data_IF_714053597049
#
_entry.id   IF_714053597049
#
_cell.length_a   1.000
_cell.length_b   1.000
_cell.length_c   1.000
_cell.angle_alpha   90.00
_cell.angle_beta   90.00
_cell.angle_gamma   90.00
#
_symmetry.space_group_name_H-M   'P 1'
#
loop_
_entity.id
_entity.type
_entity.pdbx_description
1 polymer ?
#
# COMPACT_ATOMS: atom_id res chain seq x y z
N UNK A 1 -24.69 19.25 -6.35
CA UNK A 1 -24.52 17.99 -6.77
C UNK A 1 -24.48 16.83 -5.82
N UNK A 2 -24.50 15.79 -6.17
CA UNK A 2 -24.46 14.40 -5.33
C UNK A 2 -23.08 14.27 -5.26
N UNK A 3 -23.15 13.91 -3.48
CA UNK A 3 -22.34 13.44 -3.01
C UNK A 3 -21.33 12.34 -3.55
N UNK A 4 -19.91 12.09 -3.82
CA UNK A 4 -19.44 10.75 -3.99
C UNK A 4 -18.48 10.69 -3.43
N UNK A 5 -18.53 9.23 -3.12
CA UNK A 5 -17.81 7.98 -2.04
C UNK A 5 -16.88 7.15 -3.41
N UNK A 6 -16.49 6.36 -2.35
CA UNK A 6 -15.52 5.28 -2.99
C UNK A 6 -16.22 4.24 -2.44
N UNK A 7 -15.56 3.45 -3.07
CA UNK A 7 -15.81 1.63 -2.58
C UNK A 7 -15.26 1.24 -1.41
N UNK A 8 -14.15 1.43 -1.19
CA UNK A 8 -13.17 1.30 -0.40
C UNK A 8 -12.86 2.79 0.09
N UNK A 9 -13.14 2.90 1.52
CA UNK A 9 -11.87 3.99 1.92
C UNK A 9 -10.67 3.79 2.11
N UNK A 10 -9.71 4.75 2.08
CA UNK A 10 -8.39 4.88 2.23
C UNK A 10 -8.01 6.22 2.42
N UNK A 11 -6.36 5.97 3.49
CA UNK A 11 -6.00 6.54 4.17
C UNK A 11 -4.60 6.83 3.43
N UNK A 12 -3.78 8.37 2.78
CA UNK A 12 -3.10 8.18 2.21
C UNK A 12 -1.99 9.56 3.16
N UNK A 13 -0.64 9.15 3.41
CA UNK A 13 0.15 9.99 4.15
C UNK A 13 1.78 9.63 3.72
N UNK A 14 2.08 11.08 3.41
CA UNK A 14 3.74 10.95 3.14
C UNK A 14 4.59 10.44 4.45
N UNK A 15 5.57 8.93 3.98
CA UNK A 15 6.06 8.58 5.35
C UNK A 15 7.40 8.72 5.27
N UNK A 16 7.63 9.67 6.13
CA UNK A 16 9.57 10.46 5.85
C UNK A 16 10.22 9.34 7.16
N UNK A 17 10.24 8.93 8.10
CA UNK A 17 10.32 7.80 8.84
C UNK A 17 10.37 6.43 9.02
N UNK A 18 9.81 6.07 7.66
CA UNK A 18 10.12 3.97 7.03
C UNK A 18 11.74 4.53 7.38
N UNK A 19 12.11 2.88 7.72
CA UNK A 19 13.09 1.98 8.48
C UNK A 19 13.43 0.50 7.93
N UNK A 20 12.23 0.45 7.22
CA UNK A 20 12.10 -1.14 6.79
C UNK A 20 11.08 -1.15 5.71
N UNK A 21 11.77 -2.31 4.92
CA UNK A 21 10.73 -2.18 3.67
C UNK A 21 11.13 -3.90 2.77
N UNK A 22 10.33 -4.42 1.98
CA UNK A 22 10.53 -5.60 1.34
C UNK A 22 11.12 -4.98 -0.40
N UNK A 23 12.08 -5.59 -0.84
CA UNK A 23 12.39 -5.18 -2.36
C UNK A 23 11.72 -6.11 -3.15
N UNK A 24 12.15 -6.25 -4.46
CA UNK A 24 11.21 -6.81 -5.68
C UNK A 24 11.66 -8.02 -5.69
N UNK A 25 12.46 -8.45 -4.73
CA UNK A 25 12.89 -10.04 -5.04
C UNK A 25 12.48 -10.66 -3.65
N UNK A 26 11.41 -9.63 -2.82
CA UNK A 26 10.42 -10.33 -1.62
C UNK A 26 12.12 -10.28 -0.40
N UNK A 27 12.77 -9.53 0.20
CA UNK A 27 14.07 -9.59 0.85
C UNK A 27 13.75 -8.23 1.51
N UNK A 28 13.72 -8.47 2.91
CA UNK A 28 13.57 -7.17 3.75
C UNK A 28 15.43 -7.01 3.79
N UNK A 29 14.80 -5.16 3.71
CA UNK A 29 16.14 -4.08 3.16
C UNK A 29 15.79 -2.99 4.82
N UNK A 30 16.82 -2.57 4.72
CA UNK A 30 16.82 -0.95 5.95
C UNK A 30 16.41 0.26 4.91
N UNK A 31 15.61 1.02 4.87
CA UNK A 31 15.64 2.11 4.27
C UNK A 31 16.13 3.12 4.53
N UNK A 32 17.00 3.91 4.16
CA UNK A 32 18.01 5.28 4.71
C UNK A 32 16.95 6.40 5.26
N UNK A 33 16.48 6.66 6.05
CA UNK A 33 15.75 8.16 6.27
C UNK A 33 16.43 9.24 5.88
N UNK A 34 17.90 9.58 6.39
CA UNK A 34 18.73 10.49 5.63
C UNK A 34 19.43 9.95 5.08
N UNK A 35 19.82 10.25 3.71
CA UNK A 35 21.07 10.34 2.91
C UNK A 35 21.71 11.55 2.35
N UNK A 36 23.14 11.19 3.08
CA UNK A 36 23.86 12.37 2.47
C UNK A 36 24.50 12.10 1.40
N UNK A 37 24.84 12.81 -0.08
CA UNK A 37 24.96 12.53 -1.41
C UNK A 37 25.72 14.13 -1.83
N UNK A 38 26.91 14.12 -2.13
CA UNK A 38 27.96 14.97 -2.45
C UNK A 38 27.32 16.18 -0.89
N UNK A 39 27.69 15.66 0.06
CA UNK A 39 27.62 16.72 1.20
C UNK A 39 25.93 17.13 1.13
N UNK A 40 25.26 16.90 0.53
CA UNK A 40 23.33 17.19 0.21
C UNK A 40 22.63 16.11 1.45
N UNK A 41 22.13 16.39 2.04
CA UNK A 41 21.29 15.62 2.82
C UNK A 41 19.72 15.88 2.32
N UNK A 42 19.71 14.52 2.28
CA UNK A 42 18.31 14.33 1.31
C UNK A 42 17.30 13.16 2.28
N UNK A 43 15.94 13.72 2.72
CA UNK A 43 15.48 12.78 2.83
C UNK A 43 14.35 11.95 2.26
N UNK A 44 13.87 10.51 2.62
CA UNK A 44 13.61 9.62 1.61
C UNK A 44 12.02 10.08 2.24
N UNK A 45 11.21 10.09 1.28
CA UNK A 45 9.82 10.08 1.83
C UNK A 45 9.06 9.43 0.74
N UNK A 46 7.31 8.77 1.69
CA UNK A 46 7.26 7.70 0.73
C UNK A 46 5.31 8.05 0.86
N UNK A 47 5.04 8.42 -0.93
CA UNK A 47 3.49 8.64 -0.65
C UNK A 47 2.16 7.16 -0.02
N UNK A 48 2.35 6.74 1.37
CA UNK A 48 1.70 5.42 1.57
C UNK A 48 -0.08 5.42 1.66
N UNK A 49 -0.56 4.65 1.08
CA UNK A 49 -1.91 4.79 0.98
C UNK A 49 -2.45 3.30 1.57
N UNK A 50 -3.29 3.13 2.40
CA UNK A 50 -3.30 2.35 3.17
C UNK A 50 -5.51 1.94 3.31
N UNK A 51 -6.19 0.73 3.26
CA UNK A 51 -7.48 0.69 3.46
C UNK A 51 -7.62 1.23 4.67
N UNK A 52 -8.58 2.64 4.84
CA UNK A 52 -9.41 2.27 6.31
C UNK A 52 -10.04 1.18 7.30
N UNK A 53 -10.82 0.66 6.60
CA UNK A 53 -11.20 -1.02 7.29
C UNK A 53 -11.54 -2.07 5.86
N UNK A 54 -10.84 -3.13 5.99
CA UNK A 54 -11.42 -4.33 5.14
C UNK A 54 -12.53 -4.34 4.77
N UNK A 55 -14.00 -4.23 5.80
CA UNK A 55 -14.72 -4.14 5.30
C UNK A 55 -15.92 -2.62 5.73
N UNK A 56 -16.09 -1.77 4.90
CA UNK A 56 -16.50 -0.51 4.68
C UNK A 56 -18.05 -0.54 5.04
N UNK A 57 -18.80 -1.96 5.01
CA UNK A 57 -19.60 -2.16 5.42
C UNK A 57 -19.87 -3.82 5.57
N UNK A 58 -21.30 -4.19 6.58
CA UNK A 58 -20.96 -5.65 6.57
C UNK A 58 -20.98 -6.50 5.42
N UNK A 59 -21.51 -6.35 4.55
CA UNK A 59 -21.46 -6.90 3.70
C UNK A 59 -20.10 -7.45 2.74
N UNK A 60 -18.85 -6.34 3.04
CA UNK A 60 -18.11 -6.12 2.56
C UNK A 60 -17.82 -4.37 1.83
N UNK A 61 -17.28 -4.47 0.76
CA UNK A 61 -17.20 -3.16 0.20
C UNK A 61 -18.45 -2.71 0.05
N UNK A 62 -18.53 -1.43 0.07
CA UNK A 62 -19.80 -0.61 -0.32
C UNK A 62 -20.38 -0.40 -1.84
N UNK A 63 -21.73 -0.57 -1.95
CA UNK A 63 -22.22 -1.09 -3.17
C UNK A 63 -22.45 -1.85 -4.16
N UNK A 64 -21.63 -3.21 -3.40
CA UNK A 64 -21.83 -4.19 -4.24
C UNK A 64 -22.67 -5.39 -3.97
N UNK A 65 -23.08 -6.02 -5.15
CA UNK A 65 -24.04 -7.15 -4.67
C UNK A 65 -23.63 -7.86 -4.06
N UNK A 66 -24.05 -8.23 -2.60
CA UNK A 66 -23.82 -9.31 -1.47
C UNK A 66 -24.65 -10.43 -1.49
N UNK A 67 -25.64 -10.61 -2.65
CA UNK A 67 -25.85 -11.57 -2.59
C UNK A 67 -25.54 -12.67 -3.81
N UNK A 68 -24.94 -12.26 -4.68
CA UNK A 68 -23.69 -13.09 -5.62
C UNK A 68 -22.25 -12.91 -5.43
N UNK A 69 -22.04 -11.84 -4.68
CA UNK A 69 -20.66 -11.60 -4.24
C UNK A 69 -20.00 -11.55 -2.66
N UNK A 70 -18.87 -12.30 -2.44
CA UNK A 70 -18.18 -11.42 -1.51
C UNK A 70 -17.06 -10.55 -1.37
N UNK A 71 -16.88 -9.88 -1.21
CA UNK A 71 -16.01 -8.75 -1.28
C UNK A 71 -15.66 -8.19 -0.23
N UNK A 72 -14.16 -7.56 -0.26
CA UNK A 72 -13.16 -7.28 0.97
C UNK A 72 -12.56 -6.43 0.38
N UNK A 73 -12.15 -4.90 0.81
CA UNK A 73 -11.04 -4.00 0.62
C UNK A 73 -9.40 -4.73 1.10
N UNK A 74 -8.65 -4.46 0.60
CA UNK A 74 -7.29 -4.99 0.51
C UNK A 74 -6.02 -3.55 -0.14
N UNK A 75 -5.05 -3.53 0.78
CA UNK A 75 -4.38 -2.74 0.24
C UNK A 75 -3.08 -3.69 -1.04
N UNK A 76 -3.37 -2.64 -2.00
CA UNK A 76 -2.37 -2.86 -3.34
C UNK A 76 -0.91 -2.42 -3.19
N UNK A 77 0.06 -2.76 -4.19
CA UNK A 77 1.40 -2.58 -3.58
C UNK A 77 1.97 -1.54 -4.88
N UNK A 78 3.07 -1.13 -4.99
CA UNK A 78 3.85 -0.38 -6.33
C UNK A 78 4.97 -0.73 -5.82
N UNK A 79 5.98 -0.51 -6.73
CA UNK A 79 7.60 -0.64 -6.48
C UNK A 79 8.50 0.89 -6.98
N UNK A 80 8.57 1.22 -5.70
CA UNK A 80 9.36 2.96 -5.78
C UNK A 80 10.89 2.36 -5.46
N UNK A 81 11.61 3.62 -6.70
CA UNK A 81 13.22 3.58 -6.23
C UNK A 81 13.84 3.76 -4.88
N UNK A 82 14.33 3.64 -3.95
CA UNK A 82 14.82 4.20 -2.70
C UNK A 82 16.09 3.53 -2.34
N UNK A 83 16.95 4.69 -1.61
CA UNK A 83 17.91 4.33 -1.12
C UNK A 83 17.84 3.13 -0.10
N UNK A 84 18.33 1.81 0.09
CA UNK A 84 17.86 1.03 0.92
C UNK A 84 19.95 0.30 1.50
N UNK A 85 19.52 -0.34 2.53
CA UNK A 85 21.16 -0.80 3.40
C UNK A 85 20.77 -2.46 3.79
N UNK A 86 21.74 -3.38 2.86
CA UNK A 86 21.47 -4.47 3.43
C UNK A 86 22.78 -5.07 3.82
N UNK A 87 22.98 -5.55 5.01
CA UNK A 87 24.31 -5.74 5.77
C UNK A 87 24.99 -4.77 5.97
N UNK A 88 26.12 -4.27 5.35
CA UNK A 88 27.00 -3.25 5.18
C UNK A 88 26.68 -2.46 3.87
N UNK A 89 25.94 -2.80 3.00
CA UNK A 89 26.20 -2.43 1.17
C UNK A 89 24.53 -1.60 0.91
N UNK A 90 25.16 -0.25 0.97
CA UNK A 90 23.92 0.60 0.49
C UNK A 90 23.67 0.51 -0.88
N UNK A 91 22.33 0.52 -1.38
CA UNK A 91 22.40 0.37 -2.46
C UNK A 91 21.09 0.89 -3.45
N UNK A 92 20.88 1.60 -4.78
CA UNK A 92 19.59 1.65 -4.59
C UNK A 92 18.38 0.56 -5.21
N UNK A 93 17.59 0.18 -4.79
CA UNK A 93 16.86 -0.58 -4.79
C UNK A 93 15.03 -0.24 -4.56
N UNK A 94 14.78 -1.07 -5.56
CA UNK A 94 12.91 -1.58 -5.29
C UNK A 94 12.16 -1.62 -4.53
N UNK A 95 11.81 -0.93 -3.92
CA UNK A 95 10.87 -1.23 -2.63
C UNK A 95 9.78 -1.11 -3.08
N UNK A 96 8.69 -2.41 -1.99
CA UNK A 96 7.35 -2.00 -1.71
C UNK A 96 6.60 -1.53 -0.88
N UNK A 97 5.91 -0.70 -1.48
CA UNK A 97 5.24 0.50 -0.77
C UNK A 97 3.64 0.57 -1.10
N UNK A 98 2.67 0.60 -0.07
CA UNK A 98 1.33 0.72 -0.10
C UNK A 98 0.70 1.61 -0.81
N UNK A 99 0.28 1.33 -2.51
CA UNK A 99 -0.50 2.13 -3.26
C UNK A 99 -1.51 2.72 -3.29
N UNK A 100 -2.67 1.83 -2.73
CA UNK A 100 -4.24 2.11 -3.54
C UNK A 100 -4.87 1.28 -2.51
N UNK A 101 -6.12 1.23 -2.17
CA UNK A 101 -6.87 0.58 -1.48
C UNK A 101 -8.22 0.32 -2.35
N UNK A 102 -8.21 -1.19 -2.72
CA UNK A 102 -9.43 -1.59 -3.83
C UNK A 102 -10.36 -2.67 -3.24
N UNK A 103 -11.67 -2.88 -3.98
CA UNK A 103 -12.26 -3.86 -3.61
C UNK A 103 -11.80 -4.97 -4.42
N UNK A 104 -12.04 -6.15 -3.99
CA UNK A 104 -11.80 -7.53 -4.23
C UNK A 104 -12.92 -8.18 -4.35
N UNK A 105 -13.16 -8.87 -5.02
CA UNK A 105 -14.79 -9.92 -5.36
C UNK A 105 -14.35 -10.92 -5.60
N UNK A 106 -15.01 -12.50 -4.87
CA UNK A 106 -15.29 -13.50 -4.69
C UNK A 106 -16.36 -14.21 -4.94
N UNK A 107 -17.19 -14.54 -6.09
CA UNK A 107 -18.60 -15.17 -6.75
C UNK A 107 -19.06 -16.13 -5.42
N UNK A 108 -19.99 -16.03 -5.24
CA UNK A 108 -20.63 -16.83 -3.63
C UNK A 108 -20.96 -18.24 -4.70
N UNK A 109 -21.00 -19.83 -3.43
CA UNK A 109 -21.57 -20.52 -4.78
C UNK A 109 -23.13 -20.14 -4.86
N UNK A 110 -23.55 -20.83 -6.27
CA UNK A 110 -24.84 -20.61 -5.93
C UNK A 110 -25.09 -22.47 -5.81
N UNK A 111 -26.47 -22.14 -4.81
CA UNK A 111 -27.43 -23.22 -4.36
C UNK A 111 -27.91 -23.51 -5.07
N UNK A 112 -28.35 -24.69 -5.60
CA UNK A 112 -29.08 -25.24 -5.90
C UNK A 112 -30.55 -25.34 -5.56
#
# INVERSE_FOLDING_TARGET
APSKFSVCDSVSVWVGDKTAATDIKGKEVTVLGEVNINNNVFKQYFFETKCRDPKPVSSGCRGIDAKHWNSYCTTTHTFVKALTMEGQQAAWRFIRIDTACVCVLSRKPVRP
#
